data_IF_376955015954
#
_entry.id   IF_376955015954
#
_cell.length_a   1.000
_cell.length_b   1.000
_cell.length_c   1.000
_cell.angle_alpha   90.00
_cell.angle_beta   90.00
_cell.angle_gamma   90.00
#
_symmetry.space_group_name_H-M   'P 1'
#
loop_
_entity.id
_entity.type
_entity.pdbx_description
1 polymer ?
#
# COMPACT_ATOMS: atom_id res chain seq x y z
N UNK A 1 -48.28 46.68 -16.65
CA UNK A 1 -47.50 47.47 -15.86
C UNK A 1 -47.12 46.68 -14.51
N UNK A 2 -45.97 46.24 -14.49
CA UNK A 2 -45.16 46.36 -13.13
C UNK A 2 -45.39 44.99 -12.34
N UNK A 3 -43.82 43.72 -12.51
CA UNK A 3 -43.09 43.74 -11.36
C UNK A 3 -43.29 44.06 -10.11
N UNK A 4 -42.94 43.19 -9.02
CA UNK A 4 -42.03 43.29 -8.43
C UNK A 4 -41.56 42.34 -7.50
N UNK A 5 -40.52 41.14 -8.05
CA UNK A 5 -39.77 40.67 -7.50
C UNK A 5 -38.84 40.75 -5.71
N UNK A 6 -39.20 40.04 -4.95
CA UNK A 6 -38.15 40.60 -3.90
C UNK A 6 -37.36 38.73 -4.43
N UNK A 7 -36.19 39.17 -4.63
CA UNK A 7 -34.70 38.65 -5.00
C UNK A 7 -34.32 38.86 -3.18
N UNK A 8 -33.83 38.16 -2.68
CA UNK A 8 -33.15 37.73 -0.99
C UNK A 8 -31.65 37.59 -2.00
N UNK A 9 -30.95 38.42 -1.81
CA UNK A 9 -29.44 38.26 -2.20
C UNK A 9 -28.51 38.04 -1.16
N UNK A 10 -27.96 36.99 -0.51
CA UNK A 10 -27.15 36.74 0.47
C UNK A 10 -25.27 37.38 -0.16
N UNK A 11 -25.07 39.00 0.58
CA UNK A 11 -23.53 39.77 0.48
C UNK A 11 -22.85 38.44 0.68
N UNK A 12 -21.69 38.66 -0.45
CA UNK A 12 -20.65 37.72 -0.68
C UNK A 12 -19.63 38.23 0.37
N UNK A 13 -18.79 38.04 1.55
CA UNK A 13 -17.99 38.72 2.36
C UNK A 13 -16.80 38.01 2.38
N UNK A 14 -15.95 38.21 1.18
CA UNK A 14 -14.71 38.26 1.65
C UNK A 14 -13.83 37.18 2.36
N UNK A 15 -13.67 36.18 1.88
CA UNK A 15 -12.68 35.17 2.50
C UNK A 15 -11.06 35.50 1.63
N UNK A 16 -10.24 36.58 2.53
CA UNK A 16 -8.85 36.57 1.77
C UNK A 16 -8.14 35.72 2.81
N UNK A 17 -7.55 34.56 2.10
CA UNK A 17 -6.27 33.88 3.16
C UNK A 17 -5.49 33.39 1.64
N UNK A 18 -4.59 33.99 1.25
CA UNK A 18 -3.22 33.68 1.11
C UNK A 18 -2.62 32.36 1.55
N UNK A 19 -2.87 31.35 0.25
CA UNK A 19 -1.87 30.21 0.97
C UNK A 19 -0.62 29.81 0.09
N UNK A 20 0.23 29.81 1.13
CA UNK A 20 1.49 29.27 0.53
C UNK A 20 1.46 27.69 0.63
N UNK A 21 2.06 27.31 -0.83
CA UNK A 21 2.29 26.15 -1.18
C UNK A 21 2.41 24.87 0.17
N UNK A 22 0.82 23.87 0.28
CA UNK A 22 1.21 22.45 0.81
C UNK A 22 -0.12 22.01 0.83
N UNK A 23 -0.62 20.67 0.24
CA UNK A 23 -1.72 19.81 1.27
C UNK A 23 -2.91 20.22 1.28
N UNK A 24 -3.97 19.90 0.35
CA UNK A 24 -5.38 20.54 0.01
C UNK A 24 -6.25 19.03 0.88
N UNK A 25 -6.24 19.17 2.69
CA UNK A 25 -7.30 18.45 3.02
C UNK A 25 -8.26 18.78 2.58
N UNK A 26 -9.44 17.75 2.15
CA UNK A 26 -11.03 18.03 2.22
C UNK A 26 -11.63 17.79 3.88
N UNK A 27 -11.77 18.73 4.53
CA UNK A 27 -12.24 18.62 5.67
C UNK A 27 -13.88 18.69 5.40
N UNK A 28 -15.01 17.99 5.11
CA UNK A 28 -16.57 17.90 5.02
C UNK A 28 -16.56 17.87 6.53
N UNK A 29 -17.02 18.66 7.50
CA UNK A 29 -17.85 18.66 8.69
C UNK A 29 -18.85 17.84 8.60
N UNK A 30 -18.85 16.66 8.57
CA UNK A 30 -20.77 16.16 8.79
C UNK A 30 -20.68 15.43 10.15
N UNK A 31 -21.01 15.53 11.02
CA UNK A 31 -22.23 14.88 12.15
C UNK A 31 -22.48 13.97 12.11
N UNK A 32 -22.68 12.73 12.34
CA UNK A 32 -22.94 11.33 12.22
C UNK A 32 -22.43 10.44 11.30
N UNK A 33 -21.26 10.09 11.07
CA UNK A 33 -20.85 8.76 10.55
C UNK A 33 -20.15 7.82 11.27
N UNK A 34 -20.69 6.74 11.02
CA UNK A 34 -19.82 5.34 11.62
C UNK A 34 -18.90 5.28 11.23
N UNK A 35 -17.33 5.04 11.83
CA UNK A 35 -16.19 5.02 11.20
C UNK A 35 -15.43 4.30 10.76
N UNK A 36 -15.55 4.71 9.04
CA UNK A 36 -15.22 3.84 7.95
C UNK A 36 -14.66 4.54 7.16
N UNK A 37 -13.17 5.40 7.42
CA UNK A 37 -13.05 6.31 6.59
C UNK A 37 -11.46 5.04 6.40
N UNK A 38 -10.97 5.18 5.03
CA UNK A 38 -10.05 4.67 4.47
C UNK A 38 -8.56 4.55 5.73
N UNK A 39 -8.84 5.27 6.83
CA UNK A 39 -8.17 4.98 8.27
C UNK A 39 -8.82 4.05 8.73
N UNK A 40 -9.77 3.15 8.79
CA UNK A 40 -10.63 2.32 9.52
C UNK A 40 -9.47 0.41 9.19
N UNK A 41 -8.53 0.76 7.83
CA UNK A 41 -7.57 -0.04 8.14
C UNK A 41 -6.31 0.46 8.92
N UNK A 42 -6.13 1.61 8.48
CA UNK A 42 -5.05 2.09 9.24
C UNK A 42 -5.05 2.28 10.87
N UNK A 43 -6.07 2.03 11.68
CA UNK A 43 -6.38 2.49 13.07
C UNK A 43 -6.59 0.82 13.89
N UNK A 44 -6.99 0.01 12.87
CA UNK A 44 -6.84 -1.45 13.11
C UNK A 44 -5.31 -1.87 13.30
N UNK A 45 -4.51 -1.23 12.54
CA UNK A 45 -3.40 -1.93 12.48
C UNK A 45 -2.54 -0.74 13.39
N UNK A 46 -2.78 0.05 14.02
CA UNK A 46 -1.87 0.86 15.01
C UNK A 46 -2.21 -0.36 16.63
N UNK A 47 -3.83 -0.51 16.74
CA UNK A 47 -3.74 -1.40 17.96
C UNK A 47 -3.27 -2.85 17.61
N UNK A 48 -3.12 -3.07 16.52
CA UNK A 48 -2.34 -4.71 16.91
C UNK A 48 -0.21 -4.28 16.77
N UNK A 49 0.39 -2.98 16.47
CA UNK A 49 1.37 -3.02 16.78
C UNK A 49 2.06 -2.09 17.86
N UNK A 50 0.82 -2.09 18.98
CA UNK A 50 1.43 -1.58 20.02
C UNK A 50 1.22 -2.57 21.24
N UNK A 51 1.89 -4.03 21.21
CA UNK A 51 2.01 -4.74 22.31
C UNK A 51 3.34 -5.50 21.96
N UNK A 52 4.33 -5.04 22.99
CA UNK A 52 5.76 -6.24 22.78
C UNK A 52 7.11 -5.26 22.18
N UNK A 53 7.29 -4.07 22.91
CA UNK A 53 9.03 -3.88 22.75
C UNK A 53 10.19 -4.56 23.53
N UNK A 54 10.42 -5.73 23.10
CA UNK A 54 11.40 -6.01 23.13
C UNK A 54 12.56 -6.28 22.12
N UNK A 55 13.62 -5.67 22.46
CA UNK A 55 14.78 -5.33 21.88
C UNK A 55 16.00 -7.52 22.53
N UNK A 56 15.95 -7.64 21.20
CA UNK A 56 16.60 -9.14 21.27
C UNK A 56 17.11 -9.70 19.82
N UNK A 57 18.67 -9.08 19.86
CA UNK A 57 19.37 -9.20 18.62
C UNK A 57 19.69 -10.81 18.25
N UNK A 58 19.33 -11.07 17.14
CA UNK A 58 19.86 -12.12 17.01
C UNK A 58 19.43 -13.53 15.38
N UNK A 59 20.29 -13.30 14.43
CA UNK A 59 20.33 -14.07 13.25
C UNK A 59 18.65 -13.47 12.24
N UNK A 60 19.07 -12.50 11.25
CA UNK A 60 18.26 -12.00 10.13
C UNK A 60 19.14 -12.26 9.04
N UNK A 61 19.89 -13.39 8.46
CA UNK A 61 21.41 -13.69 7.65
C UNK A 61 20.64 -15.05 6.22
N UNK A 62 19.22 -15.10 6.29
CA UNK A 62 19.31 -15.78 5.24
C UNK A 62 17.89 -14.64 4.51
N UNK A 63 18.63 -14.04 3.58
CA UNK A 63 17.50 -13.44 3.11
C UNK A 63 16.17 -13.73 2.19
N UNK A 64 15.54 -13.44 2.48
CA UNK A 64 13.96 -14.46 1.89
C UNK A 64 13.63 -13.89 1.18
N UNK A 65 14.44 -14.45 -0.12
CA UNK A 65 13.65 -14.38 -1.51
C UNK A 65 12.71 -13.74 -1.54
N UNK A 66 11.67 -14.94 -1.69
CA UNK A 66 10.13 -14.31 -1.87
C UNK A 66 9.52 -13.34 -0.94
N UNK A 67 10.07 -12.76 0.29
CA UNK A 67 9.68 -11.94 0.34
C UNK A 67 10.28 -10.54 -0.23
N UNK A 68 11.55 -10.56 -0.85
CA UNK A 68 11.91 -9.61 -1.19
C UNK A 68 11.22 -9.12 -2.82
N UNK A 69 11.15 -10.53 -3.25
CA UNK A 69 10.54 -10.72 -4.62
C UNK A 69 8.59 -10.01 -4.31
N UNK A 70 8.19 -10.24 -3.33
CA UNK A 70 6.75 -9.90 -3.15
C UNK A 70 6.82 -8.64 -2.61
N UNK A 71 8.17 -7.65 -2.10
CA UNK A 71 8.26 -6.37 -1.90
C UNK A 71 8.28 -6.00 -3.59
N UNK A 72 9.13 -6.28 -4.40
CA UNK A 72 9.61 -6.06 -5.98
C UNK A 72 8.36 -5.94 -6.25
N UNK A 73 7.27 -6.52 -6.09
CA UNK A 73 5.84 -6.43 -6.96
C UNK A 73 4.95 -5.61 -6.69
N UNK A 74 4.57 -5.68 -5.32
CA UNK A 74 4.21 -4.24 -4.41
C UNK A 74 4.73 -2.75 -4.74
N UNK A 75 6.07 -2.48 -4.49
CA UNK A 75 6.70 -1.81 -4.80
C UNK A 75 6.00 -1.15 -7.08
N UNK A 76 6.27 -2.11 -7.78
CA UNK A 76 5.82 -1.83 -9.04
C UNK A 76 4.20 -1.33 -9.23
N UNK A 77 3.33 -2.23 -8.09
CA UNK A 77 1.92 -1.68 -7.94
C UNK A 77 1.85 -0.29 -7.65
N UNK A 78 2.44 0.00 -6.32
CA UNK A 78 2.52 1.25 -6.02
C UNK A 78 3.04 2.39 -7.13
N UNK A 79 4.14 1.94 -7.76
CA UNK A 79 4.36 3.08 -8.62
C UNK A 79 3.98 3.21 -9.66
N UNK A 80 3.01 2.39 -10.24
CA UNK A 80 2.05 2.84 -11.24
C UNK A 80 1.28 3.49 -10.68
N UNK A 81 0.53 3.51 -9.47
CA UNK A 81 -0.83 3.71 -9.08
C UNK A 81 -0.16 5.07 -8.79
N UNK A 82 0.87 5.55 -8.18
CA UNK A 82 1.52 6.74 -8.32
C UNK A 82 1.73 7.84 -9.06
N UNK A 83 2.44 7.08 -10.69
CA UNK A 83 2.23 7.80 -12.08
C UNK A 83 0.85 8.17 -12.08
N UNK A 84 -0.13 7.25 -12.55
CA UNK A 84 -1.38 7.63 -12.25
C UNK A 84 -2.18 8.87 -11.59
N UNK A 85 -1.73 8.66 -10.67
CA UNK A 85 -2.28 9.73 -9.50
C UNK A 85 -0.99 11.51 -10.05
N UNK A 86 -0.24 11.17 -10.49
CA UNK A 86 0.73 11.97 -10.75
C UNK A 86 -0.49 12.64 -11.94
N UNK A 87 -0.38 12.08 -12.81
CA UNK A 87 -0.50 12.40 -14.51
C UNK A 87 -2.03 12.91 -14.60
N UNK A 88 -3.05 12.23 -13.89
CA UNK A 88 -4.45 12.84 -13.24
C UNK A 88 -4.42 13.53 -12.82
N UNK A 89 -3.84 14.10 -11.44
CA UNK A 89 -3.86 15.69 -10.87
C UNK A 89 -3.26 16.99 -11.80
N UNK A 90 -2.36 16.09 -12.98
CA UNK A 90 -1.86 17.76 -13.79
C UNK A 90 -3.22 17.75 -14.49
N UNK A 91 -3.77 17.04 -15.45
CA UNK A 91 -5.61 17.01 -16.10
C UNK A 91 -6.14 18.08 -15.43
N UNK A 92 -6.16 17.19 -14.06
CA UNK A 92 -7.35 18.19 -13.25
C UNK A 92 -7.03 19.54 -12.58
N UNK A 93 -5.92 19.81 -13.04
CA UNK A 93 -5.22 21.04 -12.75
C UNK A 93 -5.43 21.99 -14.21
N UNK A 94 -5.15 21.16 -15.26
CA UNK A 94 -4.96 22.19 -16.03
C UNK A 94 -6.77 22.28 -16.70
N UNK A 95 -7.50 21.35 -16.55
CA UNK A 95 -9.29 21.40 -16.96
C UNK A 95 -10.12 20.98 -15.94
N UNK A 96 -10.46 21.21 -14.89
CA UNK A 96 -11.03 20.66 -13.92
C UNK A 96 -12.36 19.99 -14.19
N UNK A 97 -13.86 21.10 -14.61
CA UNK A 97 -14.46 20.50 -15.26
C UNK A 97 -14.42 19.37 -16.19
N UNK A 98 -13.77 18.75 -17.44
CA UNK A 98 -13.60 18.07 -17.89
C UNK A 98 -12.99 16.68 -17.35
N UNK A 99 -12.32 16.89 -16.44
CA UNK A 99 -11.60 15.84 -15.97
C UNK A 99 -12.36 15.92 -14.83
N UNK A 100 -13.35 16.51 -14.28
CA UNK A 100 -14.21 15.88 -13.00
C UNK A 100 -15.54 14.85 -13.99
N UNK A 101 -15.76 15.05 -15.19
CA UNK A 101 -16.85 14.70 -15.71
C UNK A 101 -16.30 12.90 -16.47
N UNK A 102 -14.94 13.00 -16.68
CA UNK A 102 -14.12 11.66 -17.71
C UNK A 102 -13.53 10.79 -16.75
N UNK A 103 -12.81 11.50 -15.54
CA UNK A 103 -11.52 10.85 -15.11
C UNK A 103 -12.02 10.71 -13.47
N UNK A 104 -12.38 11.46 -12.68
CA UNK A 104 -12.23 11.57 -11.29
C UNK A 104 -12.45 10.03 -10.93
N UNK A 105 -13.62 8.92 -11.57
CA UNK A 105 -13.27 7.73 -11.01
C UNK A 105 -11.98 6.68 -11.21
N UNK A 106 -11.40 7.22 -12.24
CA UNK A 106 -9.88 6.33 -12.27
C UNK A 106 -8.95 7.22 -11.47
N UNK A 107 -8.99 8.61 -11.21
CA UNK A 107 -7.75 8.97 -10.03
C UNK A 107 -8.29 8.10 -8.89
N UNK A 108 -9.56 8.36 -8.06
CA UNK A 108 -10.41 7.51 -7.49
C UNK A 108 -9.67 6.28 -7.10
N UNK A 109 -10.12 5.33 -7.69
CA UNK A 109 -9.43 4.21 -7.84
C UNK A 109 -7.82 4.12 -7.69
N UNK A 110 -6.89 4.74 -8.29
CA UNK A 110 -5.58 5.05 -8.07
C UNK A 110 -5.23 5.23 -6.76
N UNK A 111 -6.01 6.67 -6.10
CA UNK A 111 -6.08 6.91 -5.02
C UNK A 111 -6.14 5.99 -3.58
N UNK A 112 -7.52 5.03 -3.58
CA UNK A 112 -8.00 4.00 -2.97
C UNK A 112 -6.67 2.71 -3.11
N UNK A 113 -6.29 2.56 -4.40
CA UNK A 113 -5.27 1.38 -4.68
C UNK A 113 -4.01 1.66 -4.15
N UNK A 114 -3.40 2.88 -4.40
CA UNK A 114 -1.81 3.44 -3.87
C UNK A 114 -1.94 3.31 -2.16
N UNK A 115 -3.04 3.55 -1.52
CA UNK A 115 -3.02 3.86 -0.30
C UNK A 115 -3.24 2.43 0.86
N UNK A 116 -3.99 1.47 -0.06
CA UNK A 116 -3.85 0.29 0.35
C UNK A 116 -2.55 -0.48 0.41
N UNK A 117 -1.62 -0.31 -0.71
CA UNK A 117 -0.60 -1.00 -1.06
C UNK A 117 0.54 -0.46 -0.16
N UNK A 118 0.75 0.61 0.10
CA UNK A 118 1.75 1.89 1.12
C UNK A 118 1.36 1.30 2.38
N UNK A 119 -0.21 0.80 2.73
CA UNK A 119 -0.33 0.56 4.41
C UNK A 119 0.14 -0.96 4.20
N UNK A 120 -0.30 -1.89 3.40
CA UNK A 120 0.62 -3.26 3.46
C UNK A 120 2.28 -2.90 3.12
N UNK A 121 2.31 -2.47 2.67
CA UNK A 121 4.09 -1.63 2.60
C UNK A 121 4.62 -1.94 4.06
N UNK A 122 4.04 -0.92 4.26
CA UNK A 122 4.48 -0.33 6.00
C UNK A 122 4.70 -1.48 6.96
N UNK A 123 3.34 -2.01 6.52
CA UNK A 123 3.01 -3.31 7.79
C UNK A 123 4.69 -4.49 7.70
N UNK A 124 4.13 -5.11 6.36
CA UNK A 124 5.29 -5.35 5.67
C UNK A 124 7.53 -5.20 6.56
N UNK A 125 7.17 -4.00 6.50
CA UNK A 125 8.47 -3.49 7.01
C UNK A 125 8.93 -3.07 8.17
N UNK A 126 7.66 -3.27 8.99
CA UNK A 126 7.53 -3.33 10.28
C UNK A 126 7.88 -5.21 11.02
N UNK A 127 7.38 -5.73 10.03
CA UNK A 127 7.30 -7.40 10.28
C UNK A 127 8.05 -8.24 10.86
N UNK A 128 8.81 -8.68 11.67
CA UNK A 128 9.91 -9.57 12.49
C UNK A 128 10.27 -10.81 11.80
N UNK A 129 9.74 -11.38 10.99
CA UNK A 129 9.59 -12.49 10.55
C UNK A 129 8.50 -13.08 9.43
N UNK A 130 9.33 -14.18 8.75
CA UNK A 130 8.48 -14.32 7.47
C UNK A 130 6.58 -14.90 7.80
N UNK A 131 7.10 -15.83 9.09
CA UNK A 131 5.68 -15.94 9.76
C UNK A 131 4.22 -14.40 9.64
N UNK A 132 5.06 -13.29 10.15
CA UNK A 132 4.31 -12.23 10.54
C UNK A 132 3.86 -11.80 9.04
N UNK A 133 4.92 -11.53 8.09
CA UNK A 133 4.47 -11.31 6.77
C UNK A 133 3.45 -11.67 5.86
N UNK A 134 3.53 -13.69 6.20
CA UNK A 134 2.26 -14.24 5.46
C UNK A 134 1.28 -14.13 6.37
N UNK A 135 0.94 -13.63 8.06
CA UNK A 135 -0.22 -13.36 8.57
C UNK A 135 -0.76 -12.07 7.79
N UNK A 136 0.14 -10.76 8.05
CA UNK A 136 -0.65 -9.76 7.26
C UNK A 136 -0.99 -9.95 6.08
N UNK A 137 -0.44 -10.61 5.32
CA UNK A 137 -1.24 -10.65 3.98
C UNK A 137 -2.19 -11.56 3.86
N UNK A 138 -2.57 -12.77 4.45
CA UNK A 138 -3.86 -13.61 4.74
C UNK A 138 -5.02 -12.02 5.71
N UNK A 139 -4.34 -11.59 6.34
CA UNK A 139 -5.55 -10.91 7.35
C UNK A 139 -6.23 -9.84 6.39
N UNK A 140 -5.32 -9.64 5.07
CA UNK A 140 -5.56 -8.07 4.19
C UNK A 140 -6.62 -8.87 3.54
N UNK A 141 -6.49 -10.08 2.77
CA UNK A 141 -7.26 -11.00 2.25
C UNK A 141 -8.35 -11.24 2.67
N UNK A 142 -8.24 -11.72 4.09
CA UNK A 142 -9.82 -12.19 4.64
C UNK A 142 -10.52 -10.95 4.67
N UNK A 143 -9.86 -9.46 5.08
CA UNK A 143 -10.69 -8.41 5.57
C UNK A 143 -11.50 -8.17 4.43
N UNK A 144 -10.54 -8.00 2.99
CA UNK A 144 -11.28 -7.49 2.00
C UNK A 144 -12.72 -8.59 1.80
N UNK A 145 -12.23 -9.74 1.67
CA UNK A 145 -13.20 -10.96 1.13
C UNK A 145 -14.34 -10.89 2.32
N UNK A 146 -13.99 -10.39 3.61
CA UNK A 146 -15.51 -10.38 4.64
C UNK A 146 -15.94 -9.21 4.11
N UNK A 147 -15.46 -7.67 3.96
CA UNK A 147 -16.38 -6.96 3.55
C UNK A 147 -16.85 -6.87 1.73
N UNK A 148 -16.28 -7.92 1.01
CA UNK A 148 -17.55 -8.15 0.06
C UNK A 148 -18.47 -8.75 0.14
N UNK A 149 -18.41 -9.78 1.17
CA UNK A 149 -19.41 -11.02 1.14
C UNK A 149 -20.11 -10.46 2.15
N UNK A 150 -19.69 -9.78 3.21
CA UNK A 150 -20.92 -9.23 4.17
C UNK A 150 -21.30 -7.89 4.31
N UNK A 151 -20.68 -7.11 3.39
CA UNK A 151 -20.65 -5.65 3.18
C UNK A 151 -21.64 -5.07 2.40
N UNK A 152 -22.34 -4.32 2.69
CA UNK A 152 -23.65 -3.79 1.77
C UNK A 152 -22.89 -3.31 0.93
N UNK A 153 -24.01 -3.71 -0.42
CA UNK A 153 -23.52 -3.05 -2.18
C UNK A 153 -24.04 -1.69 -2.08
N UNK A 154 -24.90 -1.44 -1.43
CA UNK A 154 -24.89 0.32 -1.47
C UNK A 154 -24.96 0.86 0.24
N UNK A 155 -24.10 1.77 -0.10
CA UNK A 155 -24.10 2.59 1.52
C UNK A 155 -25.22 3.19 1.92
N UNK A 156 -25.93 3.21 1.56
CA UNK A 156 -27.32 3.79 1.52
C UNK A 156 -27.38 5.12 2.12
N UNK A 157 -26.63 6.13 1.31
CA UNK A 157 -26.24 7.29 1.48
C UNK A 157 -27.85 8.32 0.97
N UNK A 158 -27.70 9.10 0.97
CA UNK A 158 -28.88 10.38 -0.10
C UNK A 158 -27.62 11.01 -0.59
N UNK A 159 -26.50 10.67 -0.68
CA UNK A 159 -25.80 11.42 -1.53
C UNK A 159 -25.46 10.58 -2.77
N UNK A 160 -25.77 10.49 -4.31
CA UNK A 160 -25.53 9.90 -4.91
C UNK A 160 -23.68 9.49 -5.64
N UNK A 161 -23.22 10.57 -4.96
CA UNK A 161 -21.67 10.77 -5.17
C UNK A 161 -21.14 9.50 -4.31
N UNK A 162 -21.75 9.38 -2.75
CA UNK A 162 -21.36 8.94 -2.06
C UNK A 162 -21.14 7.34 -2.62
N UNK A 163 -22.95 7.04 -2.63
CA UNK A 163 -22.90 5.48 -3.19
C UNK A 163 -22.07 5.14 -4.31
N UNK A 164 -21.30 6.20 -5.33
CA UNK A 164 -20.98 5.73 -6.48
C UNK A 164 -19.20 5.26 -5.31
N UNK A 165 -18.76 6.22 -5.10
CA UNK A 165 -17.39 5.90 -4.02
C UNK A 165 -17.65 4.65 -3.37
N UNK A 166 -18.25 4.36 -3.03
CA UNK A 166 -18.75 2.99 -1.95
C UNK A 166 -18.50 2.13 -3.11
N UNK A 167 -18.94 1.79 -4.16
CA UNK A 167 -19.21 1.39 -5.28
C UNK A 167 -17.64 0.90 -5.89
N UNK A 168 -16.94 2.19 -5.67
CA UNK A 168 -15.76 1.96 -6.63
C UNK A 168 -14.80 1.30 -5.67
N UNK A 169 -15.19 1.31 -4.63
CA UNK A 169 -14.14 0.84 -3.39
C UNK A 169 -14.15 -0.87 -3.31
N UNK A 170 -15.21 -1.15 -3.23
CA UNK A 170 -15.85 -2.68 -3.57
C UNK A 170 -14.87 -3.33 -4.56
N UNK A 171 -14.57 -2.29 -5.94
CA UNK A 171 -14.58 -3.08 -6.92
C UNK A 171 -12.89 -2.51 -7.11
N UNK A 172 -12.17 -1.91 -6.61
CA UNK A 172 -10.95 -1.91 -5.77
C UNK A 172 -10.98 -2.85 -4.91
N UNK A 173 -11.46 -3.37 -4.02
CA UNK A 173 -10.62 -4.26 -3.07
C UNK A 173 -11.14 -5.74 -3.34
N UNK A 174 -11.60 -6.12 -4.82
CA UNK A 174 -11.67 -7.17 -5.27
C UNK A 174 -10.75 -7.44 -6.53
N UNK A 175 -10.14 -6.11 -6.46
CA UNK A 175 -8.74 -6.20 -7.54
C UNK A 175 -7.53 -6.46 -6.24
N UNK A 176 -7.70 -5.59 -5.23
CA UNK A 176 -6.93 -6.30 -4.00
C UNK A 176 -6.70 -7.51 -3.99
N UNK A 177 -7.71 -8.21 -3.76
CA UNK A 177 -7.89 -9.85 -3.26
C UNK A 177 -7.16 -10.29 -4.53
N UNK A 178 -7.46 -10.29 -5.50
CA UNK A 178 -6.94 -10.51 -6.36
C UNK A 178 -5.00 -10.45 -6.60
N UNK A 179 -4.97 -9.49 -5.72
CA UNK A 179 -2.93 -8.99 -5.89
C UNK A 179 -2.50 -9.34 -4.63
N UNK A 180 -3.29 -9.30 -3.41
CA UNK A 180 -2.94 -10.37 -1.93
C UNK A 180 -2.72 -11.35 -2.43
N UNK A 181 -3.68 -12.19 -3.06
CA UNK A 181 -3.39 -13.65 -3.39
C UNK A 181 -1.89 -13.64 -4.22
N UNK A 182 -2.03 -12.96 -5.12
CA UNK A 182 -1.00 -12.98 -6.03
C UNK A 182 0.69 -13.36 -4.79
N UNK A 183 0.27 -12.26 -3.97
CA UNK A 183 1.48 -11.90 -3.16
C UNK A 183 1.75 -12.90 -2.14
N UNK A 184 0.58 -13.73 -1.61
CA UNK A 184 0.56 -15.23 -0.61
C UNK A 184 1.07 -15.93 -1.47
N UNK A 185 0.64 -16.26 -2.72
CA UNK A 185 1.81 -17.04 -4.24
C UNK A 185 2.46 -17.14 -4.09
N UNK A 186 3.56 -16.11 -3.81
CA UNK A 186 5.27 -15.54 -4.05
C UNK A 186 5.61 -15.97 -2.97
N UNK A 187 5.31 -15.40 -1.59
CA UNK A 187 5.61 -16.38 -0.62
C UNK A 187 5.32 -17.73 -0.22
N UNK A 188 4.82 -18.53 -0.91
CA UNK A 188 4.11 -19.96 -0.88
C UNK A 188 5.42 -20.45 -1.51
N UNK A 189 6.46 -19.94 -2.55
CA UNK A 189 7.23 -20.69 -3.26
C UNK A 189 8.30 -20.88 -2.51
N UNK A 190 8.92 -22.78 -3.06
CA UNK A 190 10.22 -22.74 -2.33
C UNK A 190 11.59 -22.00 -3.16
N UNK A 191 12.58 -22.00 -2.25
CA UNK A 191 13.75 -21.41 -3.46
C UNK A 191 13.84 -22.52 -4.70
N UNK A 192 14.27 -21.79 -5.83
CA UNK A 192 14.70 -22.27 -6.78
C UNK A 192 15.78 -22.99 -6.74
N UNK A 193 16.01 -24.18 -7.37
CA UNK A 193 17.26 -25.26 -6.86
C UNK A 193 18.28 -24.48 -7.33
N UNK A 194 18.88 -23.61 -8.35
CA UNK A 194 19.17 -23.14 -9.05
C UNK A 194 20.31 -22.23 -7.95
N UNK A 195 19.87 -22.20 -6.58
CA UNK A 195 20.49 -21.31 -5.59
C UNK A 195 20.89 -22.09 -4.74
N UNK A 196 20.28 -23.73 -4.78
CA UNK A 196 21.20 -24.50 -3.87
C UNK A 196 22.32 -25.14 -4.41
N UNK A 197 22.40 -25.34 -5.87
CA UNK A 197 23.24 -25.98 -6.57
C UNK A 197 24.06 -24.99 -6.41
N UNK A 198 24.14 -23.42 -6.73
CA UNK A 198 25.17 -22.46 -6.65
C UNK A 198 25.79 -22.36 -5.10
N UNK A 199 25.10 -22.44 -4.21
CA UNK A 199 25.69 -22.59 -2.82
C UNK A 199 26.41 -23.84 -2.87
N UNK A 200 26.42 -24.87 -3.30
CA UNK A 200 27.25 -26.43 -3.13
C UNK A 200 27.63 -26.56 -3.89
N UNK A 201 28.10 -25.38 -5.19
CA UNK A 201 29.31 -25.53 -5.73
C UNK A 201 30.75 -24.48 -5.71
N UNK A 202 29.71 -23.29 -4.98
CA UNK A 202 30.93 -22.30 -4.06
C UNK A 202 31.34 -23.19 -2.69
N UNK A 203 31.03 -24.03 -2.13
CA UNK A 203 31.28 -24.97 -0.62
C UNK A 203 31.85 -26.11 -1.21
N UNK A 204 32.13 -26.57 -2.25
CA UNK A 204 33.35 -27.42 -2.87
C UNK A 204 34.35 -26.68 -3.08
N UNK A 205 34.06 -25.63 -4.03
CA UNK A 205 35.44 -24.85 -4.42
C UNK A 205 36.29 -24.32 -3.47
N UNK A 206 35.77 -24.74 -1.94
CA UNK A 206 36.88 -23.98 -1.15
C UNK A 206 37.02 -25.14 -0.08
N UNK A 207 36.90 -26.16 -0.54
CA UNK A 207 37.79 -27.57 -0.14
C UNK A 207 38.91 -27.79 -0.59
N UNK A 208 39.02 -27.40 -1.75
CA UNK A 208 39.92 -28.09 -2.57
C UNK A 208 41.60 -27.58 -2.94
N UNK A 209 41.45 -26.52 -2.68
CA UNK A 209 42.63 -25.69 -1.85
C UNK A 209 43.56 -26.69 -0.78
N UNK A 210 44.97 -27.17 -1.00
CA UNK A 210 45.59 -27.50 0.37
C UNK A 210 46.46 -26.89 0.45
N UNK A 211 46.66 -26.65 1.83
CA UNK A 211 47.54 -25.31 2.01
C UNK A 211 49.20 -26.02 2.29
N UNK A 212 49.42 -25.09 1.45
CA UNK A 212 51.02 -24.78 0.87
C UNK A 212 51.81 -25.13 2.40
N UNK A 213 52.76 -26.02 2.01
CA UNK A 213 53.54 -26.15 2.91
C UNK A 213 54.69 -24.85 3.36
N UNK A 214 55.27 -23.98 4.20
CA UNK A 214 56.47 -23.52 4.19
C UNK A 214 56.73 -23.99 4.65
N UNK A 215 58.54 -24.39 4.00
CA UNK A 215 59.43 -25.00 4.56
C UNK A 215 60.00 -23.83 4.66
N UNK A 216 61.02 -23.55 6.01
CA UNK A 216 62.08 -22.61 6.44
C UNK A 216 63.30 -23.75 7.04
N UNK A 217 64.08 -23.68 6.20
CA UNK A 217 65.34 -24.24 5.97
C UNK A 217 66.38 -22.99 6.27
N UNK A 218 66.41 -23.32 7.93
CA UNK A 218 67.90 -22.09 8.12
C UNK A 218 68.78 -23.74 8.56
N UNK A 219 70.21 -22.73 8.11
CA UNK A 219 71.04 -23.58 8.48
C UNK A 219 72.44 -22.18 8.49
N UNK A 220 72.59 -22.02 9.42
CA UNK A 220 73.66 -21.33 9.42
C UNK A 220 75.31 -21.94 9.61
N UNK A 221 76.28 -21.90 9.69
CA UNK A 221 78.24 -21.83 9.41
C UNK A 221 78.13 -23.51 8.52
#
# INVERSE_FOLDING_TARGET
>A
MTDASFMVLPRLSRWRRSFPTGWFFFSMSARGYSSDHPWGISTRWQLSVSSTFSISGNSMEQGNWNVDEMLHWLDMKINREDRNIREQSKKMNENFLHFFEWNAESLYKSHFMSGCYKILRQAVDGAKGMDTVWNIVEDNIAYCENKLLNGQVDCNSSSRTTNVAHFLKLECMQQLVRDYREFANILAQTPPEENLQQTANKTEKKREEPPERKIKTGIRR
#
